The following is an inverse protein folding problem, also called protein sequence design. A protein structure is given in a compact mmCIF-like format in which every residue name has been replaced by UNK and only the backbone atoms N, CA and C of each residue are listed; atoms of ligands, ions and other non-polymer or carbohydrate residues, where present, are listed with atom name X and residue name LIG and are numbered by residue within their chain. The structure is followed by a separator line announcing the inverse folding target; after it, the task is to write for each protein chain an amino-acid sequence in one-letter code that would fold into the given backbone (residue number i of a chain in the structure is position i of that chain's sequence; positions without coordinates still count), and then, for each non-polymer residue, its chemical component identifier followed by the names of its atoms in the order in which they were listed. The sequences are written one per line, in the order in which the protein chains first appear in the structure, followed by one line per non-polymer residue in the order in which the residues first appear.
data_IF_224581393569
#
_entry.id   IF_224581393569
#
_cell.length_a   1.000
_cell.length_b   1.000
_cell.length_c   1.000
_cell.angle_alpha   90.00
_cell.angle_beta   90.00
_cell.angle_gamma   90.00
#
_symmetry.space_group_name_H-M   'P 1'
#
loop_
_entity.id
_entity.type
_entity.pdbx_description
1 polymer ?
#
# COMPACT_ATOMS: atom_id res chain seq x y z
N UNK A 1 2.65 56.60 -22.07
CA UNK A 1 3.54 55.37 -22.03
C UNK A 1 2.54 54.26 -21.87
N UNK A 2 1.82 53.79 -22.41
CA UNK A 2 0.99 52.75 -21.88
C UNK A 2 1.62 51.79 -23.02
N UNK A 3 1.98 50.41 -22.13
CA UNK A 3 2.61 49.34 -22.59
C UNK A 3 3.52 48.72 -21.94
N UNK A 4 3.17 47.97 -21.02
CA UNK A 4 3.76 46.66 -19.90
C UNK A 4 2.76 45.78 -19.57
N UNK A 5 1.77 45.40 -20.52
CA UNK A 5 0.74 44.60 -19.69
C UNK A 5 1.48 43.07 -20.41
N UNK A 6 1.39 42.23 -19.33
CA UNK A 6 1.98 40.99 -19.51
C UNK A 6 2.65 40.46 -20.59
N UNK A 7 4.51 40.32 -20.34
CA UNK A 7 5.19 39.11 -20.26
C UNK A 7 4.56 38.03 -19.30
N UNK A 8 4.24 37.44 -19.32
CA UNK A 8 3.53 35.93 -18.18
C UNK A 8 5.08 35.46 -17.83
N UNK A 9 5.05 35.80 -16.41
CA UNK A 9 6.52 35.25 -15.73
C UNK A 9 6.40 33.67 -15.79
N UNK A 10 7.69 33.49 -15.90
CA UNK A 10 7.86 31.83 -15.94
C UNK A 10 7.23 31.21 -15.02
N UNK A 11 7.96 31.92 -14.25
CA UNK A 11 7.39 31.26 -12.62
C UNK A 11 5.86 31.42 -12.43
N UNK A 12 5.17 32.67 -12.79
CA UNK A 12 3.72 32.36 -12.60
C UNK A 12 2.86 30.89 -13.08
N UNK A 13 3.71 31.28 -14.88
CA UNK A 13 3.09 30.24 -15.66
C UNK A 13 3.41 28.56 -15.31
N UNK A 14 3.96 28.33 -14.22
CA UNK A 14 4.81 27.07 -13.65
C UNK A 14 3.81 26.85 -12.70
N UNK A 15 3.68 27.92 -11.71
CA UNK A 15 2.69 28.14 -10.36
C UNK A 15 1.35 28.12 -10.64
N UNK A 16 0.88 28.37 -11.38
CA UNK A 16 -0.55 28.09 -12.18
C UNK A 16 -0.89 26.83 -12.43
N UNK A 17 -0.17 26.43 -13.48
CA UNK A 17 -0.08 24.74 -13.63
C UNK A 17 0.26 24.23 -12.39
N UNK A 18 0.82 23.87 -11.53
CA UNK A 18 0.91 22.81 -10.52
C UNK A 18 -0.17 23.29 -9.30
N UNK A 19 -0.61 24.57 -9.18
CA UNK A 19 -2.21 24.93 -8.27
C UNK A 19 -3.06 24.19 -9.05
N UNK A 20 -3.10 24.10 -10.61
CA UNK A 20 -4.42 23.54 -10.89
C UNK A 20 -4.50 22.11 -11.10
N UNK A 21 -3.43 21.50 -10.35
CA UNK A 21 -2.79 20.13 -10.50
C UNK A 21 -3.54 20.01 -8.93
N UNK A 22 -3.11 20.44 -8.23
CA UNK A 22 -3.70 20.50 -6.52
C UNK A 22 -5.41 20.41 -6.56
N UNK A 23 -5.37 21.17 -7.35
CA UNK A 23 -7.61 21.33 -7.34
C UNK A 23 -8.19 19.78 -7.87
N UNK A 24 -7.20 19.19 -8.74
CA UNK A 24 -7.27 17.91 -8.70
C UNK A 24 -7.37 16.61 -8.24
N UNK A 25 -7.03 16.73 -6.56
CA UNK A 25 -6.41 16.01 -5.74
C UNK A 25 -6.31 14.81 -5.80
N UNK A 26 -5.00 14.70 -6.63
CA UNK A 26 -4.35 13.60 -7.47
C UNK A 26 -3.37 13.08 -6.57
N UNK A 27 -2.87 13.60 -5.44
CA UNK A 27 -1.78 12.93 -4.79
C UNK A 27 -2.09 13.45 -3.19
N UNK A 28 -2.99 12.84 -2.54
CA UNK A 28 -3.48 12.54 -1.38
C UNK A 28 -2.95 11.24 -0.88
N UNK A 29 -2.18 11.37 0.38
CA UNK A 29 -2.75 9.83 1.48
C UNK A 29 -4.20 9.75 1.65
N UNK A 30 -4.70 8.25 1.47
CA UNK A 30 -5.90 7.68 2.00
C UNK A 30 -6.44 8.22 3.49
N UNK A 31 -5.07 8.38 4.18
CA UNK A 31 -5.19 8.89 5.43
C UNK A 31 -5.11 10.03 6.45
N UNK A 32 -4.96 11.00 5.47
CA UNK A 32 -4.64 12.40 5.50
C UNK A 32 -5.62 13.19 4.36
N UNK A 33 -6.84 14.45 5.27
CA UNK A 33 -7.05 15.17 4.86
C UNK A 33 -6.23 16.46 4.56
N UNK A 34 -6.07 17.16 3.12
CA UNK A 34 -5.47 18.01 3.06
C UNK A 34 -6.67 19.31 2.38
N UNK A 35 -6.60 20.66 3.27
CA UNK A 35 -7.32 21.57 2.76
C UNK A 35 -6.26 22.42 2.18
N UNK A 36 -6.46 23.23 0.82
CA UNK A 36 -5.18 24.23 0.46
C UNK A 36 -6.41 25.36 0.23
N UNK A 37 -5.77 26.82 0.75
CA UNK A 37 -6.59 28.06 0.95
C UNK A 37 -5.35 28.99 0.60
N UNK A 38 -5.52 29.85 -0.29
CA UNK A 38 -4.53 31.19 -0.69
C UNK A 38 -5.23 32.21 0.03
N UNK A 39 -3.81 33.10 1.04
CA UNK A 39 -4.68 34.20 1.81
C UNK A 39 -4.60 35.57 1.23
N UNK A 40 -4.44 35.23 0.52
CA UNK A 40 -4.25 36.81 -0.66
C UNK A 40 -5.41 36.87 -1.60
N UNK A 41 -6.25 35.96 -1.86
CA UNK A 41 -6.95 35.34 -3.30
C UNK A 41 -6.20 34.20 -3.86
N UNK A 42 -7.29 34.37 -5.33
CA UNK A 42 -6.88 33.65 -6.38
C UNK A 42 -5.59 34.26 -7.35
N UNK A 43 -5.57 35.61 -6.81
CA UNK A 43 -4.90 36.26 -8.13
C UNK A 43 -3.37 36.75 -7.28
N UNK A 44 -2.95 35.72 -6.18
CA UNK A 44 -1.73 35.76 -5.62
C UNK A 44 -1.36 34.06 -5.59
N UNK A 45 -0.94 32.99 -6.56
CA UNK A 45 -0.50 31.74 -6.09
C UNK A 45 0.65 31.69 -5.83
N UNK A 46 1.47 32.67 -5.48
CA UNK A 46 2.48 32.69 -4.76
C UNK A 46 2.73 32.40 -3.49
N UNK A 47 1.79 32.50 -2.73
CA UNK A 47 1.86 32.18 -1.15
C UNK A 47 0.31 31.25 -0.84
N UNK A 48 0.39 29.84 -0.55
CA UNK A 48 -0.74 28.85 -0.09
C UNK A 48 -0.16 28.76 1.33
N UNK A 49 -1.85 28.15 1.84
CA UNK A 49 -2.17 27.89 2.86
C UNK A 49 -2.19 26.53 2.85
N UNK A 50 -1.59 25.25 3.09
CA UNK A 50 -1.82 23.83 3.61
C UNK A 50 -2.61 23.40 5.11
N UNK A 51 -3.60 23.09 5.03
CA UNK A 51 -3.99 22.76 6.49
C UNK A 51 -4.28 20.81 6.03
N UNK A 52 -3.28 20.46 7.05
CA UNK A 52 -3.38 18.69 7.42
C UNK A 52 -3.91 18.31 8.47
N UNK A 53 -4.30 17.25 8.68
CA UNK A 53 -5.55 16.30 9.19
C UNK A 53 -5.33 15.30 8.89
N UNK A 54 -4.58 14.63 10.37
CA UNK A 54 -4.36 13.24 10.35
C UNK A 54 -5.54 12.45 11.09
N UNK A 55 -5.91 11.15 10.05
CA UNK A 55 -6.69 10.84 10.77
C UNK A 55 -6.49 9.50 11.60
N UNK A 56 -7.31 9.25 12.54
CA UNK A 56 -7.10 7.75 13.14
C UNK A 56 -5.90 6.60 13.02
N UNK A 57 -5.00 7.37 12.74
CA UNK A 57 -3.90 6.17 12.38
C UNK A 57 -3.06 5.58 13.80
N UNK A 58 -2.30 4.36 13.59
CA UNK A 58 -1.61 3.80 14.69
C UNK A 58 -0.14 5.43 14.32
N UNK A 59 -0.07 6.52 14.29
CA UNK A 59 1.25 7.23 13.62
C UNK A 59 1.26 7.71 15.29
N UNK A 60 1.97 8.83 15.51
CA UNK A 60 2.29 9.36 16.52
C UNK A 60 1.82 10.89 16.81
N UNK A 61 1.34 10.68 15.05
CA UNK A 61 0.83 12.40 15.32
C UNK A 61 -0.87 12.32 14.99
N UNK A 62 -1.65 11.09 15.00
CA UNK A 62 -2.92 10.53 15.07
C UNK A 62 -3.86 11.59 15.68
N UNK A 63 -4.68 12.37 14.97
CA UNK A 63 -5.79 12.89 15.28
C UNK A 63 -4.97 14.98 15.55
N UNK A 64 -4.06 15.14 14.70
CA UNK A 64 -3.52 16.66 14.96
C UNK A 64 -3.71 17.06 13.40
N UNK A 65 -4.19 18.65 13.72
CA UNK A 65 -4.52 19.17 12.74
C UNK A 65 -3.18 20.45 12.07
N UNK A 66 -2.67 19.91 11.12
CA UNK A 66 -1.24 20.87 11.31
C UNK A 66 -1.18 21.61 9.91
N UNK A 67 -1.16 23.54 10.38
CA UNK A 67 -1.12 24.34 9.26
C UNK A 67 0.35 24.76 8.42
N UNK A 68 0.85 25.13 7.47
CA UNK A 68 1.54 25.10 6.96
C UNK A 68 1.47 26.42 6.16
N UNK A 69 2.27 27.54 5.73
CA UNK A 69 2.52 28.60 5.13
C UNK A 69 3.70 27.90 4.06
N UNK A 70 3.78 28.14 2.28
CA UNK A 70 4.18 27.71 1.66
C UNK A 70 4.49 28.91 0.94
N UNK A 71 5.35 29.37 0.26
CA UNK A 71 6.05 30.74 -0.03
C UNK A 71 6.88 30.52 -1.22
N UNK A 72 6.21 30.39 -2.06
CA UNK A 72 6.60 30.35 -3.97
C UNK A 72 7.60 31.79 -4.36
N UNK A 73 9.21 31.27 -4.31
CA UNK A 73 10.30 32.28 -5.15
C UNK A 73 9.96 32.47 -6.41
N UNK A 74 9.79 33.72 -6.62
CA UNK A 74 9.99 34.49 -8.53
C UNK A 74 10.51 33.05 -9.26
N UNK A 75 12.12 32.40 -8.68
CA UNK A 75 12.68 32.10 -9.17
C UNK A 75 12.30 30.27 -9.57
N UNK A 76 11.07 30.28 -8.84
CA UNK A 76 9.89 28.66 -9.47
C UNK A 76 10.01 28.13 -10.53
N UNK A 77 10.23 27.05 -11.33
CA UNK A 77 10.58 26.11 -10.24
C UNK A 77 12.28 25.75 -9.91
N UNK A 78 13.25 26.72 -10.52
CA UNK A 78 14.74 26.38 -10.12
C UNK A 78 15.23 26.71 -8.70
N UNK A 79 14.11 27.18 -8.03
CA UNK A 79 14.20 27.46 -6.61
C UNK A 79 13.13 26.71 -5.47
N UNK A 80 13.81 25.89 -4.59
CA UNK A 80 12.28 25.41 -4.29
C UNK A 80 11.46 26.48 -2.91
N UNK A 81 10.15 25.99 -2.55
CA UNK A 81 9.31 26.95 -2.33
C UNK A 81 9.48 26.30 -0.49
N UNK A 82 9.72 27.70 -0.05
CA UNK A 82 10.16 28.10 1.44
C UNK A 82 8.59 27.41 2.24
N UNK A 83 8.55 26.69 2.96
CA UNK A 83 7.54 25.82 3.91
C UNK A 83 7.75 26.11 4.95
N UNK A 84 6.81 26.33 6.26
CA UNK A 84 6.70 26.82 7.65
C UNK A 84 5.65 26.67 8.01
N UNK A 85 5.78 25.37 9.05
CA UNK A 85 4.46 25.29 10.19
C UNK A 85 3.87 26.23 10.92
N UNK A 86 3.15 26.59 10.58
CA UNK A 86 2.22 27.75 11.83
C UNK A 86 1.62 27.01 12.87
N UNK A 87 1.69 25.71 12.92
CA UNK A 87 1.11 25.21 13.86
C UNK A 87 2.09 24.48 14.61
N UNK A 88 2.62 25.36 16.16
CA UNK A 88 3.27 24.54 17.22
C UNK A 88 3.53 23.22 17.51
N UNK A 89 4.47 22.28 16.69
CA UNK A 89 4.91 21.05 16.94
C UNK A 89 5.88 20.35 17.39
N UNK A 90 5.98 19.40 18.24
CA UNK A 90 7.22 18.83 17.94
C UNK A 90 7.13 17.73 17.37
N UNK A 91 8.54 17.81 16.24
CA UNK A 91 8.62 17.12 15.33
C UNK A 91 9.88 16.89 14.87
N UNK A 92 10.43 15.57 14.30
CA UNK A 92 12.02 16.01 14.09
C UNK A 92 12.51 16.99 12.77
N UNK A 93 11.44 16.99 12.15
CA UNK A 93 12.15 17.90 11.13
C UNK A 93 10.99 19.03 10.85
N UNK A 94 10.86 19.75 11.74
CA UNK A 94 10.35 20.86 12.38
C UNK A 94 10.95 22.04 13.24
N UNK A 95 11.78 22.63 12.54
CA UNK A 95 12.35 23.44 13.54
C UNK A 95 10.99 24.39 14.76
N UNK A 96 11.17 23.92 16.40
CA UNK A 96 10.61 24.03 16.92
C UNK A 96 10.30 26.03 17.33
N UNK A 97 11.16 27.02 17.09
CA UNK A 97 11.54 28.19 17.13
C UNK A 97 10.53 28.58 15.86
N UNK A 98 11.11 28.47 14.63
CA UNK A 98 10.68 29.42 13.79
C UNK A 98 9.49 28.85 12.89
N UNK A 99 9.24 26.78 13.26
CA UNK A 99 8.31 26.53 12.29
C UNK A 99 8.94 26.33 11.08
N UNK A 100 10.16 26.39 10.71
CA UNK A 100 10.76 26.02 8.98
C UNK A 100 10.49 23.96 9.13
N UNK A 101 10.39 24.05 8.34
CA UNK A 101 10.16 22.71 7.32
C UNK A 101 11.62 22.23 6.71
N UNK A 102 12.21 20.95 7.22
CA UNK A 102 13.01 20.42 6.42
C UNK A 102 13.06 18.92 5.88
N UNK A 103 13.04 18.82 4.50
CA UNK A 103 12.96 17.62 4.22
C UNK A 103 14.10 17.25 2.78
N UNK A 104 14.21 16.22 2.27
CA UNK A 104 15.13 16.43 1.61
C UNK A 104 14.96 17.37 -0.05
N UNK A 105 13.77 16.65 -0.61
CA UNK A 105 13.31 17.54 -1.64
C UNK A 105 13.04 19.04 -1.27
N UNK A 106 13.02 19.79 -0.18
CA UNK A 106 12.88 21.33 0.04
C UNK A 106 14.38 21.73 -0.19
N UNK A 107 15.50 21.18 -0.22
CA UNK A 107 17.12 21.39 -0.29
C UNK A 107 17.83 20.62 -1.47
N UNK A 108 18.66 19.57 -1.12
CA UNK A 108 20.04 19.14 -1.78
C UNK A 108 19.14 18.18 -3.16
N UNK A 109 17.69 17.82 -2.97
CA UNK A 109 17.03 16.63 -3.41
C UNK A 109 16.06 17.64 -4.59
N UNK A 110 16.18 19.03 -4.24
CA UNK A 110 15.24 19.69 -5.29
C UNK A 110 15.47 19.42 -6.55
N UNK A 111 14.66 19.25 -7.62
CA UNK A 111 14.85 19.17 -8.79
C UNK A 111 13.22 20.24 -9.84
N UNK A 112 13.53 20.93 -10.59
CA UNK A 112 12.56 21.71 -11.43
C UNK A 112 11.57 20.97 -12.16
N UNK A 113 11.86 19.65 -11.95
CA UNK A 113 10.56 18.59 -11.93
C UNK A 113 9.90 18.27 -11.40
N UNK A 114 9.86 18.31 -10.12
CA UNK A 114 9.35 18.42 -8.68
C UNK A 114 8.21 19.74 -8.90
N UNK A 115 6.76 19.15 -8.01
CA UNK A 115 5.76 20.28 -8.26
C UNK A 115 5.45 20.50 -6.60
N UNK A 116 4.34 21.33 -6.85
CA UNK A 116 4.03 21.97 -5.54
C UNK A 116 3.32 20.55 -4.89
N UNK A 117 2.48 19.68 -5.96
CA UNK A 117 1.84 18.58 -5.32
C UNK A 117 3.08 17.66 -4.63
N UNK A 118 4.24 17.44 -5.02
CA UNK A 118 5.39 16.44 -4.51
C UNK A 118 5.62 17.08 -3.06
N UNK A 119 5.60 18.11 -2.95
CA UNK A 119 5.61 18.79 -1.57
C UNK A 119 4.97 18.57 -0.53
N UNK A 120 3.49 18.85 -1.27
CA UNK A 120 2.03 18.71 -0.05
C UNK A 120 2.69 16.88 -0.10
N UNK A 121 2.90 16.31 -0.83
CA UNK A 121 3.02 14.99 -0.59
C UNK A 121 4.17 14.53 0.60
N UNK A 122 5.29 15.04 0.25
CA UNK A 122 6.25 15.05 1.44
C UNK A 122 5.61 15.62 2.63
N UNK A 123 5.06 17.13 3.02
CA UNK A 123 4.71 17.33 3.93
C UNK A 123 3.45 16.41 4.64
N UNK A 124 2.73 15.57 3.81
CA UNK A 124 2.32 14.43 4.45
C UNK A 124 2.78 13.26 5.39
N UNK A 125 4.12 13.17 4.78
CA UNK A 125 4.43 11.59 4.71
C UNK A 125 5.54 12.07 5.84
N UNK A 126 5.90 13.23 6.33
CA UNK A 126 6.68 13.68 7.56
C UNK A 126 6.14 13.52 8.43
N UNK A 127 4.60 13.20 8.83
CA UNK A 127 3.30 13.37 9.92
C UNK A 127 3.32 11.64 10.16
N UNK A 128 3.35 10.63 8.79
CA UNK A 128 3.20 9.55 8.93
C UNK A 128 4.81 8.94 9.06
N UNK A 129 5.96 9.41 8.84
CA UNK A 129 6.94 8.41 8.97
C UNK A 129 8.09 9.87 9.24
N UNK A 130 8.34 9.98 10.21
CA UNK A 130 9.18 10.65 10.34
C UNK A 130 10.28 10.91 10.33
N UNK A 131 11.52 11.37 9.34
CA UNK A 131 12.53 11.31 8.76
C UNK A 131 13.93 11.55 10.14
N UNK A 132 14.98 11.04 10.40
CA UNK A 132 15.60 11.24 11.44
C UNK A 132 17.25 11.86 10.62
N UNK A 133 17.06 11.49 9.51
CA UNK A 133 18.34 12.19 8.76
C UNK A 133 18.62 13.30 8.55
N UNK A 134 17.43 14.61 8.15
CA UNK A 134 17.29 15.88 8.09
C UNK A 134 16.44 16.99 9.12
N UNK A 135 17.11 16.31 10.69
CA UNK A 135 16.31 16.50 11.94
C UNK A 135 16.55 18.01 12.08
N UNK A 136 15.67 18.85 11.96
CA UNK A 136 15.44 20.41 12.77
C UNK A 136 15.69 20.25 14.12
N UNK A 137 14.80 19.17 14.87
CA UNK A 137 14.54 19.21 16.46
C UNK A 137 15.72 18.07 16.56
N UNK A 138 16.52 18.40 17.00
CA UNK A 138 17.50 16.82 17.69
C UNK A 138 17.10 16.27 18.68
N UNK A 139 16.42 16.44 19.71
CA UNK A 139 15.92 16.16 20.84
C UNK A 139 14.93 14.75 20.30
N UNK A 140 13.80 15.44 19.58
CA UNK A 140 13.02 14.79 18.93
C UNK A 140 13.53 13.54 18.14
N UNK A 141 14.43 13.97 17.28
CA UNK A 141 14.75 12.90 16.03
C UNK A 141 15.72 11.52 17.54
N UNK A 142 16.24 11.89 18.56
CA UNK A 142 17.19 11.48 19.03
C UNK A 142 15.86 10.56 20.06
N UNK A 143 14.97 11.12 20.42
CA UNK A 143 13.81 10.14 21.52
C UNK A 143 13.36 9.29 20.13
N UNK A 144 12.78 9.29 18.88
CA UNK A 144 11.97 8.76 18.09
C UNK A 144 13.66 7.41 17.76
N UNK A 145 14.38 7.39 17.60
CA UNK A 145 15.31 6.64 17.75
C UNK A 145 15.74 5.76 18.58
N UNK A 146 15.66 6.19 19.79
CA UNK A 146 16.01 5.33 21.09
C UNK A 146 14.50 4.91 21.70
N UNK A 147 13.33 5.46 21.50
CA UNK A 147 12.27 4.70 22.51
C UNK A 147 10.74 5.39 21.14
N UNK A 148 10.77 4.83 20.56
CA UNK A 148 9.75 5.48 19.43
C UNK A 148 7.97 5.10 20.09
N UNK A 149 8.07 4.58 21.07
CA UNK A 149 6.60 3.89 22.16
C UNK A 149 6.88 5.20 23.19
N UNK A 150 8.14 5.99 23.78
CA UNK A 150 8.00 6.57 24.44
C UNK A 150 7.82 8.45 23.92
N UNK A 151 8.47 8.18 22.64
CA UNK A 151 8.15 9.38 21.36
C UNK A 151 6.88 9.54 21.17
N UNK A 152 6.12 8.31 21.24
CA UNK A 152 4.92 8.77 20.63
C UNK A 152 3.65 9.00 21.55
N UNK A 153 3.95 8.35 23.10
CA UNK A 153 3.62 9.00 24.03
C UNK A 153 3.31 10.40 24.49
N UNK A 154 4.63 10.76 23.91
CA UNK A 154 4.91 12.60 24.47
C UNK A 154 4.47 13.28 23.29
N UNK A 155 4.57 12.95 22.02
CA UNK A 155 4.35 13.69 21.62
C UNK A 155 1.96 13.73 21.01
N UNK A 156 1.37 12.52 21.53
CA UNK A 156 0.19 12.64 21.87
C UNK A 156 -0.28 13.33 23.29
N UNK A 157 0.69 13.58 24.31
CA UNK A 157 0.25 14.53 25.28
C UNK A 157 0.96 15.70 24.91
N UNK A 158 1.94 16.35 23.89
CA UNK A 158 1.93 18.00 23.33
C UNK A 158 0.61 17.97 22.77
N UNK A 159 0.50 17.24 21.76
CA UNK A 159 -0.80 17.63 21.19
C UNK A 159 -2.17 17.66 21.99
N UNK A 160 -2.42 17.52 23.36
CA UNK A 160 -2.77 17.85 24.09
C UNK A 160 -2.79 19.33 24.73
N UNK A 161 -2.18 20.01 24.29
CA UNK A 161 -1.79 21.51 24.97
C UNK A 161 -1.34 20.96 26.12
N UNK A 162 -0.32 22.14 26.89
CA UNK A 162 0.73 22.03 27.56
C UNK A 162 2.00 22.69 27.81
N UNK A 163 2.63 22.86 28.64
CA UNK A 163 4.08 23.32 28.91
C UNK A 163 5.10 21.98 28.88
N UNK A 164 5.64 22.17 27.87
CA UNK A 164 7.07 20.89 27.10
C UNK A 164 8.20 21.59 27.08
N UNK A 165 9.05 21.25 27.74
CA UNK A 165 10.63 21.95 26.64
C UNK A 165 10.94 22.84 27.00
N UNK A 166 9.99 23.78 28.04
CA UNK A 166 9.87 25.12 28.06
C UNK A 166 9.05 26.17 27.37
N UNK A 167 8.61 25.58 26.24
CA UNK A 167 7.61 25.88 25.07
C UNK A 167 6.44 25.64 25.33
N UNK A 168 5.06 26.56 25.11
CA UNK A 168 3.67 26.05 25.36
C UNK A 168 2.88 25.90 23.98
N UNK A 169 2.56 24.82 24.20
CA UNK A 169 1.93 23.91 22.71
C UNK A 169 0.32 24.80 23.07
N UNK A 170 0.19 24.79 21.76
CA UNK A 170 -1.70 24.72 21.85
C UNK A 170 -2.69 23.44 21.99
N UNK A 171 -3.10 23.57 22.51
CA UNK A 171 -4.03 22.20 22.47
C UNK A 171 -5.17 21.88 21.51
N UNK A 172 -4.79 20.69 20.75
CA UNK A 172 -5.64 20.78 19.32
C UNK A 172 -7.16 20.21 18.99
N UNK A 173 -8.21 20.33 19.06
CA UNK A 173 -9.41 20.79 19.48
C UNK A 173 -9.93 18.83 18.80
N UNK A 174 -9.16 18.28 18.01
CA UNK A 174 -9.93 16.73 17.98
C UNK A 174 -9.26 15.58 18.39
N UNK A 175 -7.73 15.78 19.08
CA UNK A 175 -7.61 15.21 20.29
C UNK A 175 -8.16 15.69 21.74
N UNK A 176 -8.53 17.01 22.04
CA UNK A 176 -9.61 16.66 23.12
C UNK A 176 -10.83 16.29 22.94
N UNK A 177 -11.17 16.54 21.95
CA UNK A 177 -12.93 15.39 21.36
C UNK A 177 -12.25 13.90 21.46
N UNK A 178 -11.66 13.32 21.01
CA UNK A 178 -10.49 11.99 21.52
C UNK A 178 -10.76 11.36 23.35
N UNK A 179 -9.97 12.43 23.69
CA UNK A 179 -10.42 12.13 24.89
C UNK A 179 -11.30 12.30 25.78
N UNK A 180 -12.40 13.35 25.42
CA UNK A 180 -13.37 13.54 26.08
C UNK A 180 -14.46 12.20 25.59
N UNK A 181 -14.64 11.42 24.47
CA UNK A 181 -15.29 10.44 24.23
C UNK A 181 -14.35 8.98 25.02
N UNK A 182 -13.21 9.06 25.53
CA UNK A 182 -12.72 8.05 26.06
C UNK A 182 -13.05 8.20 27.52
N UNK A 183 -13.64 9.62 27.94
CA UNK A 183 -14.08 9.73 29.08
C UNK A 183 -15.15 9.87 29.72
N UNK A 184 -16.21 9.63 28.30
CA UNK A 184 -17.64 9.25 28.28
C UNK A 184 -18.45 10.35 28.32
N UNK A 185 -17.70 11.96 28.39
CA UNK A 185 -18.20 13.01 28.15
C UNK A 185 -18.29 13.10 26.40
N UNK A 186 -20.18 13.19 26.58
CA UNK A 186 -20.82 13.53 25.53
C UNK A 186 -20.89 15.11 25.02
N UNK A 187 -20.52 15.15 23.99
CA UNK A 187 -20.31 16.73 23.43
C UNK A 187 -21.89 17.06 23.54
N UNK A 188 -22.24 17.91 24.28
CA UNK A 188 -23.76 18.79 24.04
C UNK A 188 -24.09 18.96 22.74
N UNK A 189 -25.13 18.51 21.74
CA UNK A 189 -25.37 19.01 20.37
C UNK A 189 -25.44 20.31 20.26
N UNK A 190 -25.18 20.79 19.11
CA UNK A 190 -25.74 22.26 18.68
C UNK A 190 -26.88 22.37 19.27
N UNK A 191 -27.45 23.66 19.80
CA UNK A 191 -28.69 23.79 19.77
C UNK A 191 -28.90 25.05 19.07
N UNK A 192 -29.35 24.52 17.81
CA UNK A 192 -30.50 25.71 16.95
C UNK A 192 -30.46 25.13 16.01
N UNK A 193 -32.21 25.06 15.26
CA UNK A 193 -32.72 25.28 14.77
C UNK A 193 -34.35 24.69 15.15
N UNK A 194 -34.94 25.45 15.68
CA UNK A 194 -36.70 25.56 16.17
C UNK A 194 -37.32 25.10 14.65
N UNK A 195 -37.90 23.72 14.73
CA UNK A 195 -39.01 23.29 13.75
C UNK A 195 -40.20 23.25 14.82
N UNK A 196 -40.81 23.97 15.16
CA UNK A 196 -42.41 24.03 15.61
C UNK A 196 -43.22 22.78 15.25
N UNK A 197 -43.48 22.00 15.80
CA UNK A 197 -44.63 21.02 15.10
C UNK A 197 -45.32 20.40 16.32
N UNK A 198 -46.23 20.84 16.73
CA UNK A 198 -46.99 20.71 17.72
C UNK A 198 -47.49 19.04 17.10
N UNK A 199 -48.22 18.20 18.35
CA UNK A 199 -48.89 17.70 19.18
C UNK A 199 -49.30 16.29 18.49
N UNK A 200 -49.24 15.00 19.35
CA UNK A 200 -49.85 14.95 20.35
C UNK A 200 -49.80 13.71 21.04
N UNK A 201 -49.98 13.52 23.02
CA UNK A 201 -50.25 13.19 23.64
C UNK A 201 -50.80 11.70 23.48
N UNK A 202 -50.67 10.52 24.29
CA UNK A 202 -51.39 9.68 25.14
C UNK A 202 -50.92 8.67 24.40
N UNK A 203 -50.29 7.32 24.87
CA UNK A 203 -50.72 6.81 26.06
C UNK A 203 -49.81 5.45 27.08
N UNK A 204 -50.15 5.39 28.03
CA UNK A 204 -49.51 4.39 29.09
C UNK A 204 -48.67 3.73 29.06
N UNK A 205 -48.46 3.03 30.27
CA UNK A 205 -47.35 2.46 30.80
C UNK A 205 -47.92 0.42 31.21
N UNK A 206 -47.14 -0.63 31.48
CA UNK A 206 -47.32 -1.31 31.87
C UNK A 206 -46.16 -2.79 31.83
N UNK A 207 -45.94 -3.07 33.09
CA UNK A 207 -44.98 -4.30 33.08
C UNK A 207 -43.71 -4.41 33.17
N UNK A 208 -43.28 -4.23 34.37
CA UNK A 208 -42.06 -4.67 34.94
C UNK A 208 -42.49 -6.32 34.94
N UNK A 209 -41.36 -7.13 35.08
CA UNK A 209 -40.78 -7.99 35.64
C UNK A 209 -39.31 -8.87 35.86
N UNK A 210 -38.00 -8.22 36.41
CA UNK A 210 -36.39 -8.82 36.39
C UNK A 210 -36.85 -10.23 37.15
N UNK A 211 -35.22 -10.71 37.69
CA UNK A 211 -34.38 -11.17 37.08
C UNK A 211 -33.91 -12.56 37.36
N UNK A 212 -32.79 -12.91 37.28
CA UNK A 212 -32.51 -13.88 38.18
C UNK A 212 -31.89 -15.81 36.72
N UNK A 213 -30.72 -15.49 36.21
CA UNK A 213 -29.59 -15.71 36.88
C UNK A 213 -28.20 -16.64 35.81
N UNK A 214 -27.14 -16.65 36.44
CA UNK A 214 -25.99 -17.10 35.80
C UNK A 214 -26.02 -18.36 35.98
N UNK A 215 -24.94 -18.78 34.82
CA UNK A 215 -24.35 -20.45 33.87
C UNK A 215 -23.10 -19.96 33.29
N UNK A 216 -21.95 -19.68 33.87
CA UNK A 216 -20.55 -19.51 33.24
C UNK A 216 -20.59 -21.08 32.58
N UNK A 217 -20.33 -21.29 31.36
CA UNK A 217 -18.69 -22.83 31.44
C UNK A 217 -18.28 -21.92 30.25
N UNK A 218 -17.17 -21.65 29.80
CA UNK A 218 -15.81 -22.13 29.12
C UNK A 218 -15.52 -21.56 27.68
N UNK A 219 -15.41 -20.19 27.74
CA UNK A 219 -13.62 -20.42 26.93
C UNK A 219 -13.42 -21.37 25.81
N UNK A 220 -13.43 -20.46 24.68
CA UNK A 220 -12.86 -21.01 23.46
C UNK A 220 -12.50 -19.70 22.58
N UNK A 221 -11.04 -19.76 23.39
CA UNK A 221 -10.26 -18.43 22.42
C UNK A 221 -10.33 -18.49 20.94
N UNK A 222 -11.02 -17.29 20.68
CA UNK A 222 -11.48 -16.51 18.94
C UNK A 222 -9.29 -16.55 18.95
N UNK A 223 -9.15 -17.28 18.33
CA UNK A 223 -7.85 -16.33 17.37
C UNK A 223 -7.67 -15.16 16.52
N UNK A 224 -7.69 -14.42 16.89
CA UNK A 224 -7.60 -13.25 16.50
C UNK A 224 -6.71 -13.54 15.23
N UNK A 225 -6.62 -13.34 14.08
CA UNK A 225 -5.58 -13.54 12.61
C UNK A 225 -4.58 -12.64 13.54
N UNK A 226 -3.24 -12.76 14.33
CA UNK A 226 -2.36 -12.19 14.56
C UNK A 226 -1.64 -12.06 12.91
N UNK A 227 -1.38 -11.25 12.34
CA UNK A 227 -0.62 -11.04 11.20
C UNK A 227 0.69 -10.89 11.22
N UNK A 228 1.67 -11.91 10.89
CA UNK A 228 2.60 -12.13 10.95
C UNK A 228 3.08 -11.65 10.02
N UNK A 229 3.94 -10.05 10.70
CA UNK A 229 4.92 -9.33 10.59
C UNK A 229 6.07 -10.21 10.66
N UNK A 230 6.74 -10.90 9.40
CA UNK A 230 7.75 -10.93 8.98
C UNK A 230 8.95 -9.45 9.40
N UNK A 231 9.51 -9.63 10.40
CA UNK A 231 10.20 -8.61 10.72
C UNK A 231 11.59 -8.86 9.60
N UNK A 232 11.23 -8.32 8.52
CA UNK A 232 13.02 -7.93 7.70
C UNK A 232 14.00 -7.12 8.81
N UNK A 233 14.87 -8.07 9.28
CA UNK A 233 16.15 -8.17 9.97
C UNK A 233 16.99 -7.25 9.49
N UNK A 234 17.39 -6.22 9.52
CA UNK A 234 18.49 -5.66 8.89
C UNK A 234 19.92 -6.14 9.82
N UNK A 235 20.64 -6.99 9.27
CA UNK A 235 21.24 -7.46 9.86
C UNK A 235 23.09 -6.21 9.46
N UNK A 236 22.79 -5.54 9.19
CA UNK A 236 24.35 -4.55 8.57
C UNK A 236 24.89 -3.65 10.19
N UNK A 237 25.78 -4.75 11.40
CA UNK A 237 26.28 -3.76 12.06
C UNK A 237 27.86 -5.03 12.33
N UNK A 238 28.97 -4.60 11.59
CA UNK A 238 30.33 -5.37 11.92
C UNK A 238 31.33 -4.37 11.05
N UNK A 239 31.87 -3.63 11.90
CA UNK A 239 33.05 -2.89 11.50
C UNK A 239 34.32 -3.75 10.85
N UNK A 240 35.47 -3.28 10.28
CA UNK A 240 35.83 -3.89 8.94
C UNK A 240 37.27 -4.96 9.57
N UNK A 241 37.43 -5.63 7.85
CA UNK A 241 38.34 -6.36 7.93
C UNK A 241 38.11 -7.78 7.15
N UNK A 242 38.20 -7.92 5.93
CA UNK A 242 38.55 -9.12 5.45
C UNK A 242 37.65 -9.18 3.62
N UNK A 243 37.97 -9.76 2.65
CA UNK A 243 37.44 -9.89 1.46
C UNK A 243 37.12 -11.04 1.64
N UNK A 244 35.63 -10.72 2.11
CA UNK A 244 35.00 -12.03 1.57
C UNK A 244 33.22 -12.03 0.96
N UNK A 245 33.08 -11.23 0.14
CA UNK A 245 32.12 -10.47 -0.12
C UNK A 245 30.81 -10.33 -1.44
N UNK A 246 31.11 -11.67 -2.28
CA UNK A 246 30.04 -11.73 -3.66
C UNK A 246 29.81 -13.36 -3.66
N UNK A 247 30.27 -14.65 -3.26
CA UNK A 247 29.55 -15.48 -3.79
C UNK A 247 28.01 -15.98 -2.17
N UNK A 248 27.87 -15.26 -1.24
CA UNK A 248 26.74 -15.35 -0.23
C UNK A 248 25.47 -15.07 -0.47
N UNK A 249 25.75 -13.79 -1.61
CA UNK A 249 24.17 -13.05 -1.92
C UNK A 249 23.50 -14.08 -2.76
N UNK A 250 24.53 -14.71 -4.01
CA UNK A 250 23.35 -15.32 -5.32
C UNK A 250 22.49 -16.56 -4.06
N UNK A 251 23.18 -17.74 -3.10
CA UNK A 251 22.83 -18.43 -2.95
C UNK A 251 21.78 -18.16 -1.76
N UNK A 252 21.82 -17.21 -1.04
CA UNK A 252 20.42 -16.30 0.01
C UNK A 252 19.26 -15.82 -1.27
N UNK A 253 19.61 -15.44 -2.40
CA UNK A 253 18.62 -15.25 -3.44
C UNK A 253 17.68 -16.54 -4.01
N UNK A 254 18.39 -17.13 -3.85
CA UNK A 254 17.77 -18.48 -4.37
C UNK A 254 17.16 -19.59 -3.30
N UNK A 255 17.50 -19.09 -1.58
CA UNK A 255 17.17 -19.79 -0.61
C UNK A 255 15.90 -18.68 -0.25
N UNK A 256 15.52 -17.70 -1.20
CA UNK A 256 14.26 -17.20 -0.53
C UNK A 256 13.66 -17.56 -1.47
N UNK A 257 14.28 -17.55 -2.82
CA UNK A 257 13.24 -17.92 -4.14
C UNK A 257 12.44 -19.32 -3.68
N UNK A 258 12.81 -20.26 -3.63
CA UNK A 258 12.79 -21.50 -2.86
C UNK A 258 11.31 -22.02 -1.65
N UNK A 259 11.97 -20.79 -0.91
CA UNK A 259 11.17 -20.75 0.40
C UNK A 259 9.73 -19.96 0.10
N UNK A 260 9.96 -18.94 -0.62
CA UNK A 260 9.01 -18.14 -1.72
C UNK A 260 7.99 -19.48 -2.16
N UNK A 261 8.40 -20.79 -3.03
CA UNK A 261 8.34 -21.43 -3.83
C UNK A 261 7.28 -22.17 -3.24
N UNK A 262 7.74 -22.43 -2.11
CA UNK A 262 7.08 -23.78 -1.21
C UNK A 262 5.99 -22.80 -0.33
N UNK A 263 6.28 -21.89 0.41
CA UNK A 263 4.97 -20.73 0.55
C UNK A 263 3.72 -20.99 -0.01
N UNK A 264 3.91 -20.80 -1.78
CA UNK A 264 2.57 -20.68 -2.44
C UNK A 264 2.02 -21.92 -2.15
N UNK A 265 2.42 -23.03 -1.86
CA UNK A 265 1.71 -24.63 -1.90
C UNK A 265 0.55 -24.09 -1.10
N UNK A 266 0.91 -23.67 0.05
CA UNK A 266 -0.50 -23.42 1.35
C UNK A 266 -1.74 -21.84 0.50
N UNK A 267 -0.80 -21.35 0.21
CA UNK A 267 -1.80 -20.31 -0.75
C UNK A 267 -2.41 -20.86 -1.63
N UNK A 268 -2.23 -21.89 -2.79
CA UNK A 268 -2.80 -22.96 -3.49
C UNK A 268 -3.93 -23.65 -2.60
N UNK A 269 -3.80 -24.34 -1.79
CA UNK A 269 -4.54 -24.71 -0.79
C UNK A 269 -6.09 -23.88 -0.34
N UNK A 270 -5.72 -22.67 0.23
CA UNK A 270 -6.74 -21.68 0.52
C UNK A 270 -6.92 -21.40 -0.72
N UNK A 271 -7.10 -21.19 -2.34
CA UNK A 271 -7.40 -20.95 -3.07
C UNK A 271 -8.46 -21.72 -3.46
N UNK A 272 -8.00 -23.45 -3.11
CA UNK A 272 -9.26 -24.30 -3.12
C UNK A 272 -9.83 -23.99 -2.50
N UNK A 273 -9.98 -23.58 -1.66
CA UNK A 273 -11.43 -23.40 -0.56
C UNK A 273 -12.00 -22.70 -1.09
N UNK A 274 -11.41 -21.38 -1.15
CA UNK A 274 -12.08 -20.26 -1.28
C UNK A 274 -13.00 -20.81 -2.69
N UNK A 275 -12.23 -21.17 -4.20
CA UNK A 275 -13.16 -21.95 -5.32
C UNK A 275 -14.63 -22.47 -4.93
N UNK A 276 -14.39 -23.21 -3.97
CA UNK A 276 -15.37 -24.40 -3.39
C UNK A 276 -16.55 -23.24 -3.20
N UNK A 277 -16.33 -22.46 -2.24
CA UNK A 277 -16.93 -21.54 -1.47
C UNK A 277 -18.12 -20.58 -2.94
N UNK A 278 -16.78 -20.03 -3.70
CA UNK A 278 -17.64 -19.44 -4.59
C UNK A 278 -18.32 -20.06 -5.51
N UNK A 279 -17.83 -21.28 -5.70
CA UNK A 279 -18.72 -22.33 -6.65
C UNK A 279 -20.48 -22.66 -6.27
N UNK A 280 -20.30 -22.73 -4.47
CA UNK A 280 -21.52 -23.38 -3.46
C UNK A 280 -22.52 -22.09 -3.71
N UNK A 281 -21.99 -21.07 -3.65
CA UNK A 281 -22.55 -19.20 -3.11
C UNK A 281 -23.19 -18.86 -4.58
N UNK A 282 -22.92 -19.84 -5.93
CA UNK A 282 -23.36 -18.83 -7.14
C UNK A 282 -24.91 -19.83 -7.22
N UNK A 283 -25.87 -18.96 -7.95
CA UNK A 283 -27.48 -18.98 -7.85
C UNK A 283 -27.29 -20.45 -9.01
N UNK A 284 -28.72 -21.56 -8.86
CA UNK A 284 -28.69 -22.40 -9.52
C UNK A 284 -29.55 -22.33 -10.69
N UNK A 285 -30.79 -21.02 -10.27
CA UNK A 285 -31.57 -20.80 -11.23
C UNK A 285 -30.63 -19.34 -12.06
N UNK A 286 -30.41 -19.72 -13.33
CA UNK A 286 -30.00 -19.13 -14.51
C UNK A 286 -30.56 -18.21 -15.13
N UNK A 287 -32.19 -18.17 -15.13
CA UNK A 287 -32.85 -17.83 -16.03
C UNK A 287 -33.07 -16.09 -15.92
N UNK A 288 -33.80 -15.72 -14.63
CA UNK A 288 -33.50 -14.50 -14.63
C UNK A 288 -32.60 -13.64 -14.50
N UNK A 289 -31.09 -14.02 -14.13
CA UNK A 289 -30.10 -12.98 -14.50
C UNK A 289 -28.94 -13.28 -16.20
N UNK A 290 -29.33 -13.74 -16.28
CA UNK A 290 -28.57 -14.37 -18.24
C UNK A 290 -28.71 -13.43 -18.77
N UNK A 291 -28.90 -12.01 -18.82
CA UNK A 291 -28.45 -11.02 -19.85
C UNK A 291 -27.96 -9.93 -19.13
N UNK A 292 -27.88 -10.13 -17.50
CA UNK A 292 -27.57 -9.25 -16.51
C UNK A 292 -25.37 -9.12 -16.61
N UNK A 293 -24.63 -8.51 -17.18
CA UNK A 293 -23.66 -7.90 -17.40
C UNK A 293 -22.94 -8.60 -16.46
N UNK A 294 -23.15 -8.10 -14.92
CA UNK A 294 -22.43 -9.01 -13.75
C UNK A 294 -22.47 -10.13 -13.64
N UNK A 295 -23.54 -10.63 -13.98
CA UNK A 295 -23.75 -12.31 -14.31
C UNK A 295 -23.18 -12.96 -15.18
N UNK A 296 -22.68 -12.37 -16.15
CA UNK A 296 -21.77 -12.87 -17.13
C UNK A 296 -20.32 -13.03 -16.84
N UNK A 297 -20.40 -11.87 -16.04
CA UNK A 297 -18.88 -12.17 -15.54
C UNK A 297 -18.25 -12.91 -14.51
N UNK A 298 -19.53 -13.24 -13.72
CA UNK A 298 -19.49 -14.36 -12.62
C UNK A 298 -19.29 -15.75 -13.12
N UNK A 299 -20.18 -15.46 -14.67
CA UNK A 299 -20.06 -17.34 -15.63
C UNK A 299 -18.64 -17.82 -15.94
N UNK A 300 -17.93 -15.64 -16.17
CA UNK A 300 -16.29 -15.75 -16.95
C UNK A 300 -15.80 -16.18 -15.69
N UNK A 301 -15.57 -15.85 -14.54
CA UNK A 301 -15.16 -16.06 -13.39
C UNK A 301 -15.16 -17.79 -13.27
N UNK A 302 -16.64 -18.41 -12.89
CA UNK A 302 -16.69 -19.72 -12.44
C UNK A 302 -15.93 -20.23 -13.79
N UNK A 303 -15.97 -20.05 -15.22
CA UNK A 303 -15.54 -20.75 -16.33
C UNK A 303 -13.78 -21.04 -15.83
N UNK A 304 -13.20 -19.82 -15.80
CA UNK A 304 -11.44 -19.84 -15.86
C UNK A 304 -11.34 -20.15 -14.66
N UNK A 305 -11.75 -20.35 -13.39
CA UNK A 305 -11.78 -21.27 -12.22
C UNK A 305 -12.47 -22.49 -12.15
N UNK A 306 -12.58 -23.43 -13.08
CA UNK A 306 -13.14 -24.90 -13.48
C UNK A 306 -11.97 -25.39 -14.50
N UNK A 307 -11.73 -24.54 -15.79
CA UNK A 307 -10.32 -24.78 -16.29
C UNK A 307 -9.04 -24.61 -16.07
N UNK A 308 -9.12 -24.08 -14.95
CA UNK A 308 -7.37 -24.10 -13.79
C UNK A 308 -7.52 -25.16 -13.15
N UNK A 309 -6.17 -26.09 -13.74
CA UNK A 309 -5.82 -27.24 -12.59
C UNK A 309 -4.97 -26.95 -11.79
N UNK A 310 -6.04 -27.23 -10.70
CA UNK A 310 -4.96 -26.54 -9.13
C UNK A 310 -3.98 -27.74 -8.79
N UNK A 311 -3.54 -29.21 -8.67
CA UNK A 311 -3.11 -29.82 -8.89
C UNK A 311 -1.58 -29.67 -9.71
N UNK A 312 -2.05 -29.23 -10.86
CA UNK A 312 -0.84 -28.88 -11.98
C UNK A 312 -0.46 -27.71 -11.61
N UNK A 313 -0.49 -26.65 -10.53
CA UNK A 313 -0.25 -25.16 -10.25
C UNK A 313 1.07 -26.10 -9.37
N UNK A 314 0.11 -26.67 -8.23
CA UNK A 314 1.49 -26.96 -7.14
C UNK A 314 2.23 -27.70 -7.73
N UNK A 315 1.99 -28.79 -8.90
CA UNK A 315 3.80 -29.11 -9.52
C UNK A 315 4.30 -28.47 -10.04
N UNK A 316 3.71 -27.18 -11.06
CA UNK A 316 4.69 -26.59 -11.79
C UNK A 316 5.53 -25.59 -10.48
N UNK A 317 4.90 -25.63 -9.05
CA UNK A 317 5.97 -24.62 -8.62
C UNK A 317 6.81 -25.85 -7.52
N UNK A 318 6.25 -26.93 -7.15
CA UNK A 318 7.36 -28.39 -6.84
C UNK A 318 8.40 -28.62 -7.76
N UNK A 319 8.56 -28.46 -9.08
CA UNK A 319 9.10 -28.86 -10.48
C UNK A 319 10.21 -27.53 -10.11
N UNK A 320 9.57 -26.16 -10.09
CA UNK A 320 10.24 -25.04 -10.40
C UNK A 320 11.36 -24.87 -9.03
N UNK A 321 11.47 -25.59 -7.69
CA UNK A 321 12.27 -25.94 -6.58
C UNK A 321 13.19 -26.78 -6.92
N UNK A 322 12.49 -28.02 -7.81
CA UNK A 322 13.46 -28.69 -8.08
C UNK A 322 14.67 -28.38 -8.78
N UNK A 323 14.23 -27.62 -9.80
CA UNK A 323 15.17 -26.86 -11.33
C UNK A 323 16.20 -26.22 -10.54
N UNK A 324 15.71 -24.95 -9.59
CA UNK A 324 16.24 -24.55 -8.41
C UNK A 324 17.04 -25.34 -7.78
N UNK A 325 16.94 -25.57 -7.14
CA UNK A 325 18.05 -26.81 -6.31
C UNK A 325 19.21 -27.81 -7.38
N UNK A 326 18.44 -28.14 -8.51
CA UNK A 326 19.92 -28.69 -9.89
C UNK A 326 20.66 -27.30 -9.98
N UNK A 327 20.16 -26.36 -9.82
CA UNK A 327 21.82 -25.17 -10.31
C UNK A 327 21.96 -24.83 -9.29
N UNK A 328 22.09 -25.51 -7.99
CA UNK A 328 22.71 -24.94 -6.98
C UNK A 328 24.19 -25.89 -6.97
N UNK A 329 25.31 -24.96 -6.45
CA UNK A 329 26.84 -25.18 -6.67
C UNK A 329 26.69 -25.83 -4.96
N UNK A 330 27.45 -27.37 -5.36
CA UNK A 330 28.52 -27.80 -3.82
C UNK A 330 29.00 -26.88 -3.16
N UNK A 331 29.41 -26.90 -2.14
CA UNK A 331 31.13 -25.81 -1.51
C UNK A 331 32.22 -26.29 -2.44
N UNK A 332 32.44 -25.33 -2.72
CA UNK A 332 33.48 -25.01 -3.38
C UNK A 332 33.88 -25.64 -5.15
N UNK A 333 32.35 -25.56 -5.81
CA UNK A 333 32.55 -25.66 -7.13
C UNK A 333 32.34 -24.21 -7.75
N UNK A 334 32.67 -23.75 -8.97
CA UNK A 334 32.48 -22.14 -8.95
C UNK A 334 30.83 -22.33 -10.26
N UNK A 335 31.09 -23.23 -11.12
CA UNK A 335 30.22 -23.21 -12.20
C UNK A 335 29.93 -24.84 -12.73
N UNK A 336 28.20 -24.78 -12.84
CA UNK A 336 27.94 -26.34 -13.99
C UNK A 336 28.46 -26.64 -15.08
N UNK A 337 28.84 -27.74 -15.51
CA UNK A 337 29.11 -28.23 -16.57
C UNK A 337 28.39 -27.50 -17.47
N UNK A 338 28.59 -26.81 -19.13
CA UNK A 338 27.87 -26.33 -19.84
C UNK A 338 27.34 -27.74 -20.60
N UNK A 339 27.90 -29.17 -20.64
CA UNK A 339 27.04 -30.30 -20.78
C UNK A 339 25.61 -30.96 -20.29
N UNK A 340 26.24 -30.53 -18.86
CA UNK A 340 24.63 -30.63 -18.09
C UNK A 340 23.89 -29.67 -17.88
N UNK A 341 24.14 -28.33 -18.31
CA UNK A 341 23.15 -27.54 -18.86
C UNK A 341 22.70 -27.56 -19.91
N UNK A 342 23.33 -28.47 -20.65
CA UNK A 342 22.10 -28.51 -22.13
C UNK A 342 21.39 -29.90 -22.59
N UNK A 343 21.38 -30.69 -21.03
CA UNK A 343 20.99 -32.18 -20.98
C UNK A 343 19.18 -32.10 -20.24
N UNK A 344 19.26 -32.46 -19.21
CA UNK A 344 18.17 -32.92 -18.57
C UNK A 344 17.65 -31.44 -18.27
N UNK A 345 18.79 -30.69 -17.69
CA UNK A 345 18.19 -29.17 -16.74
C UNK A 345 17.59 -28.23 -18.15
N UNK A 346 18.32 -28.31 -18.92
CA UNK A 346 17.35 -27.26 -20.25
C UNK A 346 15.79 -27.73 -20.42
N UNK A 347 15.45 -29.02 -20.51
CA UNK A 347 13.98 -29.75 -21.01
C UNK A 347 13.50 -28.95 -19.73
N UNK A 348 13.79 -29.38 -18.35
CA UNK A 348 13.21 -28.97 -16.65
C UNK A 348 13.19 -27.79 -17.01
N UNK A 349 13.67 -26.82 -17.34
CA UNK A 349 13.65 -25.25 -17.45
C UNK A 349 12.32 -24.54 -18.65
N UNK A 350 12.91 -25.49 -19.90
CA UNK A 350 11.46 -25.35 -20.62
C UNK A 350 10.43 -25.31 -20.32
N UNK A 351 10.03 -26.68 -19.61
CA UNK A 351 8.72 -27.47 -19.15
C UNK A 351 8.42 -26.24 -18.22
N UNK A 352 9.16 -25.77 -17.26
CA UNK A 352 8.45 -24.66 -15.90
C UNK A 352 8.22 -23.58 -16.78
N UNK A 353 9.45 -22.79 -17.05
CA UNK A 353 8.93 -21.50 -18.17
C UNK A 353 7.41 -21.62 -18.66
N UNK A 354 7.10 -22.68 -19.78
CA UNK A 354 6.24 -22.58 -20.08
C UNK A 354 4.94 -22.71 -19.38
N UNK A 355 4.45 -23.97 -18.36
CA UNK A 355 4.07 -23.69 -17.42
C UNK A 355 3.45 -22.68 -16.67
N UNK A 356 4.48 -22.10 -16.34
CA UNK A 356 4.84 -20.68 -15.12
C UNK A 356 3.94 -19.54 -16.13
N UNK A 357 4.20 -19.17 -17.55
CA UNK A 357 3.07 -18.35 -18.50
C UNK A 357 2.40 -18.83 -18.74
N UNK A 358 1.54 -20.43 -19.11
CA UNK A 358 0.29 -20.23 -19.01
C UNK A 358 -0.56 -20.20 -17.90
N UNK A 359 0.16 -20.17 -16.69
CA UNK A 359 -0.35 -20.24 -15.74
C UNK A 359 -0.58 -18.34 -14.87
N UNK A 360 0.19 -17.65 -15.78
CA UNK A 360 0.26 -16.38 -15.42
C UNK A 360 -0.97 -15.71 -16.45
N UNK A 361 -1.11 -16.40 -17.67
CA UNK A 361 -2.41 -15.63 -18.46
C UNK A 361 -3.86 -16.02 -18.19
N UNK A 362 -3.59 -17.61 -17.17
CA UNK A 362 -5.32 -18.10 -16.83
C UNK A 362 -5.29 -17.37 -15.86
N UNK A 363 -4.30 -17.06 -14.95
CA UNK A 363 -4.75 -16.10 -14.09
C UNK A 363 -5.36 -14.81 -13.87
N UNK A 364 -4.42 -14.09 -15.04
CA UNK A 364 -5.01 -12.94 -15.14
C UNK A 364 -6.37 -12.61 -15.87
N UNK A 365 -6.76 -13.79 -16.65
CA UNK A 365 -8.13 -13.99 -17.43
C UNK A 365 -9.26 -13.45 -16.26
N UNK A 366 -8.92 -14.54 -15.36
CA UNK A 366 -9.43 -14.60 -14.20
C UNK A 366 -10.14 -13.55 -13.21
N UNK A 367 -8.51 -12.94 -13.27
CA UNK A 367 -8.60 -11.61 -12.22
C UNK A 367 -9.60 -10.28 -12.43
N UNK A 368 -8.95 -10.31 -14.06
CA UNK A 368 -10.04 -9.39 -14.84
C UNK A 368 -11.36 -9.67 -14.75
N UNK A 369 -11.69 -10.63 -15.03
CA UNK A 369 -13.36 -11.29 -14.70
C UNK A 369 -14.11 -10.92 -13.70
N UNK A 370 -13.15 -11.17 -12.29
CA UNK A 370 -13.41 -11.16 -11.44
C UNK A 370 -13.90 -9.69 -10.89
N UNK A 371 -12.57 -8.85 -11.04
CA UNK A 371 -12.81 -7.47 -11.07
C UNK A 371 -14.33 -6.39 -11.54
N UNK A 372 -14.46 -7.08 -13.01
CA UNK A 372 -15.31 -6.71 -14.04
C UNK A 372 -16.46 -6.99 -13.01
N UNK A 373 -16.93 -8.63 -12.69
CA UNK A 373 -18.14 -9.06 -11.90
C UNK A 373 -18.03 -8.03 -10.48
N UNK A 374 -17.46 -7.86 -9.86
CA UNK A 374 -16.80 -6.96 -8.53
C UNK A 374 -17.68 -5.75 -8.49
N UNK A 375 -17.43 -5.19 -9.55
CA UNK A 375 -17.80 -3.23 -10.10
C UNK A 375 -19.20 -3.17 -10.79
N UNK A 376 -19.39 -4.33 -11.26
CA UNK A 376 -20.62 -5.09 -11.70
C UNK A 376 -21.50 -4.97 -10.30
N UNK A 377 -21.53 -5.90 -9.28
CA UNK A 377 -22.39 -6.03 -8.03
C UNK A 377 -22.16 -4.78 -7.32
N UNK A 378 -21.38 -4.16 -7.32
CA UNK A 378 -21.07 -2.80 -6.13
C UNK A 378 -21.86 -1.86 -6.67
N UNK A 379 -21.90 -1.71 -7.65
CA UNK A 379 -23.37 -0.64 -9.02
C UNK A 379 -24.23 -1.49 -8.31
N UNK A 380 -24.81 -3.15 -7.73
CA UNK A 380 -26.26 -3.51 -8.00
C UNK A 380 -26.73 -3.28 -6.52
N UNK A 381 -25.69 -3.44 -5.39
CA UNK A 381 -25.31 -2.93 -4.54
C UNK A 381 -25.72 -1.41 -3.77
N UNK A 382 -25.27 -0.62 -4.47
CA UNK A 382 -25.76 0.86 -4.60
C UNK A 382 -26.72 1.15 -4.80
N UNK A 383 -27.70 0.43 -5.81
CA UNK A 383 -28.99 0.42 -6.63
C UNK A 383 -30.16 -0.26 -5.42
N UNK A 384 -29.87 -0.91 -3.90
CA UNK A 384 -30.71 -0.99 -2.95
C UNK A 384 -31.08 -2.61 -3.46
N UNK A 385 -31.51 -3.40 -4.60
CA UNK A 385 -32.37 -4.24 -4.83
C UNK A 385 -31.88 -5.87 -4.37
N UNK A 386 -29.85 -6.09 -3.74
CA UNK A 386 -29.80 -6.95 -3.76
C UNK A 386 -28.71 -6.83 -2.74
N UNK A 387 -29.08 -6.56 -1.28
CA UNK A 387 -27.53 -6.32 -0.64
C UNK A 387 -26.96 -7.75 -0.18
N UNK A 388 -27.56 -8.62 0.25
CA UNK A 388 -26.94 -9.91 1.26
C UNK A 388 -26.30 -10.66 0.00
N UNK A 389 -26.16 -10.92 -1.31
CA UNK A 389 -25.51 -11.46 -2.02
C UNK A 389 -24.56 -10.66 -2.19
N UNK A 390 -24.59 -9.49 -2.90
CA UNK A 390 -23.63 -8.78 -3.69
C UNK A 390 -22.34 -8.17 -2.97
N UNK A 391 -23.06 -8.31 -1.43
CA UNK A 391 -21.81 -8.09 -0.25
C UNK A 391 -21.32 -9.47 -0.07
N UNK A 392 -21.84 -10.72 -0.41
CA UNK A 392 -21.03 -11.91 0.00
C UNK A 392 -20.24 -12.01 -1.59
N UNK A 393 -21.03 -11.85 -2.53
CA UNK A 393 -20.68 -12.32 -3.42
C UNK A 393 -18.67 -11.23 -3.40
N UNK A 394 -19.38 -9.91 -3.24
CA UNK A 394 -18.05 -9.41 -3.61
C UNK A 394 -16.71 -9.38 -2.55
N UNK A 395 -17.28 -9.97 -1.55
CA UNK A 395 -16.44 -10.51 -0.45
C UNK A 395 -15.27 -11.51 -1.00
N UNK A 396 -16.02 -11.98 -1.75
CA UNK A 396 -15.15 -13.86 -2.19
C UNK A 396 -14.57 -13.46 -3.45
N UNK A 397 -14.99 -12.63 -4.18
CA UNK A 397 -14.77 -12.13 -5.41
C UNK A 397 -13.13 -11.12 -4.74
N UNK A 398 -13.58 -10.48 -4.25
CA UNK A 398 -12.06 -10.06 -3.68
C UNK A 398 -11.04 -11.09 -3.32
N UNK A 399 -11.29 -11.66 -2.13
CA UNK A 399 -10.54 -12.76 -1.86
C UNK A 399 -9.98 -13.68 -3.23
N UNK A 400 -10.88 -13.92 -3.84
CA UNK A 400 -10.22 -14.08 -5.21
C UNK A 400 -9.20 -13.79 -5.46
N UNK A 401 -9.17 -12.54 -5.91
CA UNK A 401 -8.51 -11.79 -6.67
C UNK A 401 -7.30 -11.64 -6.20
N UNK A 402 -7.17 -11.57 -4.95
CA UNK A 402 -6.31 -11.31 -4.00
C UNK A 402 -5.07 -12.50 -3.95
N UNK A 403 -5.87 -13.70 -3.72
CA UNK A 403 -5.34 -15.26 -3.44
C UNK A 403 -4.60 -15.20 -5.22
N UNK A 404 -5.41 -14.79 -6.31
CA UNK A 404 -4.72 -15.10 -7.81
C UNK A 404 -3.86 -14.44 -7.38
N UNK A 405 -3.60 -12.93 -7.71
CA UNK A 405 -2.61 -11.93 -7.25
C UNK A 405 -1.76 -12.29 -7.09
N UNK A 406 -1.80 -12.92 -5.50
CA UNK A 406 -0.27 -13.11 -4.70
C UNK A 406 0.29 -14.18 -5.47
N UNK A 407 -0.66 -15.46 -5.72
CA UNK A 407 0.31 -16.71 -6.67
C UNK A 407 0.88 -15.94 -7.66
N UNK A 408 0.00 -15.54 -8.83
CA UNK A 408 0.75 -14.52 -9.94
C UNK A 408 1.93 -13.66 -9.64
N UNK A 409 2.04 -12.90 -8.75
CA UNK A 409 3.37 -12.38 -8.18
C UNK A 409 4.24 -13.59 -7.93
N UNK A 410 4.21 -14.02 -6.91
CA UNK A 410 5.18 -15.33 -6.96
C UNK A 410 5.53 -16.48 -7.94
N UNK A 411 4.44 -16.16 -9.43
CA UNK A 411 5.19 -16.98 -10.25
C UNK A 411 5.76 -16.38 -11.27
N UNK A 412 5.27 -14.72 -11.50
CA UNK A 412 6.81 -13.71 -12.21
C UNK A 412 7.91 -13.95 -11.28
N UNK A 413 8.21 -14.08 -10.10
CA UNK A 413 9.48 -13.80 -9.32
C UNK A 413 9.99 -15.52 -9.15
N UNK A 414 9.39 -16.18 -9.43
CA UNK A 414 9.86 -17.58 -9.56
C UNK A 414 10.39 -17.90 -11.13
N UNK A 415 10.13 -17.60 -11.94
CA UNK A 415 9.77 -17.19 -13.55
C UNK A 415 11.15 -16.51 -13.65
N UNK A 416 11.21 -15.01 -13.19
CA UNK A 416 12.55 -14.39 -13.70
C UNK A 416 13.74 -15.06 -12.81
N UNK A 417 13.87 -15.63 -11.42
CA UNK A 417 14.72 -16.70 -10.95
C UNK A 417 14.95 -17.00 -11.69
N UNK A 418 14.26 -18.14 -12.41
CA UNK A 418 14.66 -19.48 -12.78
C UNK A 418 15.79 -19.18 -14.33
N UNK A 419 14.70 -18.00 -15.00
CA UNK A 419 15.43 -17.02 -16.16
C UNK A 419 16.95 -16.70 -16.30
N UNK A 420 17.31 -16.13 -15.11
CA UNK A 420 18.33 -15.03 -14.95
C UNK A 420 19.34 -16.37 -14.32
N UNK A 421 19.17 -17.07 -13.36
CA UNK A 421 20.01 -17.89 -13.00
C UNK A 421 20.13 -18.90 -14.18
N UNK A 422 19.34 -19.60 -15.27
CA UNK A 422 19.98 -20.32 -15.77
C UNK A 422 21.02 -19.16 -16.87
N UNK A 423 20.57 -18.36 -17.12
CA UNK A 423 21.36 -17.48 -18.04
C UNK A 423 22.89 -17.46 -17.22
N UNK A 424 22.60 -17.21 -16.15
CA UNK A 424 24.34 -16.78 -15.25
C UNK A 424 24.67 -17.74 -15.34
N UNK A 425 24.41 -19.24 -15.13
CA UNK A 425 25.17 -20.05 -15.19
C UNK A 425 25.41 -20.81 -16.82
N UNK A 426 24.85 -20.55 -17.59
CA UNK A 426 25.39 -20.72 -19.21
C UNK A 426 26.40 -19.75 -19.64
N UNK A 427 26.23 -18.07 -18.70
CA UNK A 427 27.61 -17.43 -18.90
C UNK A 427 28.49 -18.32 -18.33
N UNK A 428 28.64 -18.58 -16.95
CA UNK A 428 29.83 -18.79 -16.48
C UNK A 428 29.78 -20.11 -17.10
N UNK A 429 29.69 -20.82 -17.73
CA UNK A 429 30.11 -22.11 -18.40
C UNK A 429 30.52 -22.14 -19.71
N UNK A 430 29.76 -21.15 -20.93
CA UNK A 430 30.26 -21.43 -21.65
C UNK A 430 29.79 -19.61 -22.52
N UNK A 431 30.37 -18.77 -22.37
CA UNK A 431 29.97 -17.19 -22.92
C UNK A 431 29.69 -17.68 -24.29
N UNK A 432 30.41 -18.19 -25.31
CA UNK A 432 29.65 -18.14 -27.02
C UNK A 432 28.53 -18.49 -26.65
N UNK A 433 27.83 -19.40 -25.72
CA UNK A 433 26.62 -20.42 -26.12
C UNK A 433 25.84 -19.15 -25.30
N UNK A 434 25.55 -18.21 -24.39
CA UNK A 434 24.97 -17.37 -23.63
C UNK A 434 24.30 -16.47 -24.47
N UNK A 435 24.39 -15.56 -25.55
CA UNK A 435 23.72 -14.86 -26.33
C UNK A 435 22.26 -16.15 -27.22
N UNK A 436 22.90 -16.81 -28.06
CA UNK A 436 21.87 -18.00 -28.17
C UNK A 436 20.82 -18.48 -27.06
N UNK A 437 20.96 -18.86 -25.76
CA UNK A 437 20.17 -19.28 -24.95
C UNK A 437 19.27 -17.69 -24.51
N UNK A 438 20.02 -16.42 -24.35
CA UNK A 438 19.36 -15.78 -23.84
C UNK A 438 18.20 -15.29 -25.20
N UNK A 439 18.36 -15.41 -26.38
CA UNK A 439 17.34 -15.04 -27.02
C UNK A 439 16.49 -16.60 -27.22
N UNK A 440 16.79 -17.50 -26.94
CA UNK A 440 16.17 -18.89 -27.12
C UNK A 440 15.00 -18.36 -25.44
N UNK A 441 15.23 -17.97 -24.57
CA UNK A 441 15.18 -17.11 -23.40
C UNK A 441 13.80 -16.61 -23.88
N UNK A 442 13.77 -15.37 -24.62
CA UNK A 442 12.89 -14.42 -24.69
C UNK A 442 11.58 -14.91 -25.05
N UNK A 443 11.76 -16.03 -25.86
CA UNK A 443 10.16 -17.10 -25.92
C UNK A 443 9.63 -17.30 -25.02
N UNK A 444 10.22 -17.22 -23.83
CA UNK A 444 9.61 -17.41 -22.71
C UNK A 444 9.47 -16.13 -21.81
N UNK A 445 9.05 -14.90 -22.37
CA UNK A 445 8.95 -13.92 -21.87
C UNK A 445 7.38 -13.28 -21.61
N UNK A 446 6.91 -13.18 -20.28
CA UNK A 446 5.78 -13.10 -19.67
C UNK A 446 5.02 -11.79 -20.74
N UNK A 447 3.76 -11.83 -20.98
CA UNK A 447 3.21 -11.03 -21.94
C UNK A 447 2.94 -9.37 -20.65
N UNK A 448 3.18 -8.23 -21.65
CA UNK A 448 3.14 -7.00 -20.66
C UNK A 448 2.02 -7.10 -19.65
N UNK A 449 0.98 -7.05 -20.42
CA UNK A 449 0.08 -7.13 -19.98
C UNK A 449 -0.22 -7.80 -18.47
N UNK A 450 0.18 -9.20 -18.46
CA UNK A 450 0.39 -10.08 -16.78
C UNK A 450 1.04 -9.21 -16.08
N UNK A 451 2.54 -8.44 -16.38
CA UNK A 451 3.17 -7.57 -15.44
C UNK A 451 2.35 -6.14 -14.63
N UNK A 452 1.78 -5.61 -15.72
CA UNK A 452 1.04 -4.72 -15.30
C UNK A 452 -0.19 -5.13 -14.30
N UNK A 453 -0.68 -6.27 -14.81
CA UNK A 453 -1.79 -6.96 -13.72
C UNK A 453 -1.61 -7.22 -12.69
N UNK A 454 -0.56 -7.94 -12.21
CA UNK A 454 0.51 -8.21 -11.17
C UNK A 454 1.19 -6.29 -10.72
N UNK A 455 1.69 -6.00 -11.10
CA UNK A 455 1.43 -4.55 -10.26
C UNK A 455 0.83 -3.23 -9.86
N UNK A 456 -0.30 -3.59 -10.17
CA UNK A 456 -1.63 -2.87 -10.14
C UNK A 456 -2.41 -3.81 -8.66
#
# INVERSE_FOLDING_TARGET
MSAMYMRSDLAALRVRKDVNELSKAKFTCTQVKTKVDFPDGVDNMFQLIFTISIAEVQGPYANGDFTFFVEIPKTYPFHAPVVTCTTRVWHPNVDLETGRVMMPILGQDWRPVLSINTVLLGLQLIFLEPGIQYAMNKQAAELLLSDPIEFRRQVQAILCGGKFYGYEFPAHPRQLEQRRKVWGLQTKRPRDLDNDQLWKSDTNPSSSYMPYGSMSVADNSVTMWKRARHSFRDSSSMAPGGDVTMEMTEQAALDKLRLDAESTLNAVDVLREEIVLFQKTMYKNHSQHRRAPFYQHLQQVKRGVRDISLPDIKDVFVQSGAVLDSMRLGPGVHHIAWKALSSTIKTDVDAVLRRLVAFAEQATKIIDAAQKAYKGLAAQFAMTYFMPFALTMNSMLGRLVMLFKALLVRAIEVHAGVTLLYLNEVTKSNPLRAKVTAVQLTGYQMPARVIEIANI
#
